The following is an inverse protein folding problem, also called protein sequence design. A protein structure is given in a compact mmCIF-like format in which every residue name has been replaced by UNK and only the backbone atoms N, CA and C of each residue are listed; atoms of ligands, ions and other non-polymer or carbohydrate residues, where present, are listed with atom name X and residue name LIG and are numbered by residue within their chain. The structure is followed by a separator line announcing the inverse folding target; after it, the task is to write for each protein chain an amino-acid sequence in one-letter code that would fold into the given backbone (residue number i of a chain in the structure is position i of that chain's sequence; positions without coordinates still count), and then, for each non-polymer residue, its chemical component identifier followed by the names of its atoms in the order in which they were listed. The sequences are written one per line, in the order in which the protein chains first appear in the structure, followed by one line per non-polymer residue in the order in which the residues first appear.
data_IF_942894189555
#
_entry.id   IF_942894189555
#
_cell.length_a   1.000
_cell.length_b   1.000
_cell.length_c   1.000
_cell.angle_alpha   90.00
_cell.angle_beta   90.00
_cell.angle_gamma   90.00
#
_symmetry.space_group_name_H-M   'P 1'
#
loop_
_entity.id
_entity.type
_entity.pdbx_description
1 polymer ?
#
# COMPACT_ATOMS: atom_id res chain seq x y z
N UNK A 1 -2.47 14.41 -42.64
CA UNK A 1 -2.49 15.30 -41.28
C UNK A 1 -2.51 14.25 -40.15
N UNK A 2 -3.43 13.28 -40.35
CA UNK A 2 -3.58 12.36 -39.17
C UNK A 2 -2.96 11.04 -38.91
N UNK A 3 -1.57 11.13 -39.96
CA UNK A 3 -0.09 9.99 -39.67
C UNK A 3 0.32 10.83 -38.98
N UNK A 4 0.85 12.18 -39.23
CA UNK A 4 1.35 13.31 -38.14
C UNK A 4 1.15 13.10 -36.73
N UNK A 5 0.29 13.52 -36.43
CA UNK A 5 -0.78 13.31 -35.53
C UNK A 5 -0.59 12.14 -34.35
N UNK A 6 -1.10 10.64 -35.26
CA UNK A 6 -0.59 9.52 -34.47
C UNK A 6 0.44 9.19 -33.89
N UNK A 7 1.79 9.76 -34.57
CA UNK A 7 3.32 9.39 -34.98
C UNK A 7 3.41 10.24 -33.45
N UNK A 8 3.01 11.48 -33.29
CA UNK A 8 3.33 12.31 -32.06
C UNK A 8 2.83 11.79 -31.08
N UNK A 9 1.56 11.32 -31.07
CA UNK A 9 0.86 10.64 -30.42
C UNK A 9 1.82 9.83 -29.51
N UNK A 10 2.19 8.64 -30.05
CA UNK A 10 2.96 7.37 -29.86
C UNK A 10 4.29 8.01 -29.39
N UNK A 11 4.96 8.97 -29.65
CA UNK A 11 6.04 8.86 -28.92
C UNK A 11 6.01 9.91 -27.91
N UNK A 12 4.71 10.62 -27.46
CA UNK A 12 4.45 11.36 -26.60
C UNK A 12 4.35 10.01 -25.23
N UNK A 13 3.70 9.21 -25.66
CA UNK A 13 3.54 7.92 -24.96
C UNK A 13 4.33 6.75 -24.52
N UNK A 14 4.98 7.12 -25.73
CA UNK A 14 6.51 6.39 -25.17
C UNK A 14 7.29 7.08 -24.49
N UNK A 15 7.81 8.23 -24.49
CA UNK A 15 8.45 9.39 -23.51
C UNK A 15 7.76 8.85 -21.96
N UNK A 16 6.77 9.09 -21.92
CA UNK A 16 6.38 8.72 -20.27
C UNK A 16 6.01 7.60 -19.92
N UNK A 17 6.11 6.75 -21.09
CA UNK A 17 6.26 5.00 -20.30
C UNK A 17 7.58 4.71 -19.71
N UNK A 18 8.81 5.81 -20.45
CA UNK A 18 10.03 5.47 -19.90
C UNK A 18 10.61 6.16 -18.96
N UNK A 19 9.93 7.75 -18.29
CA UNK A 19 10.37 7.79 -17.32
C UNK A 19 10.63 7.72 -16.13
N UNK A 20 11.32 6.26 -16.21
CA UNK A 20 12.11 5.82 -14.30
C UNK A 20 13.09 7.13 -14.08
N UNK A 21 13.10 7.99 -13.94
CA UNK A 21 13.98 9.36 -12.96
C UNK A 21 15.09 8.16 -12.84
N UNK A 22 15.99 7.97 -13.10
CA UNK A 22 17.26 7.12 -12.97
C UNK A 22 17.96 7.98 -12.29
N UNK A 23 17.63 8.21 -10.99
CA UNK A 23 18.73 8.80 -10.26
C UNK A 23 20.30 8.79 -10.38
N UNK A 24 20.87 9.49 -10.10
CA UNK A 24 22.80 9.47 -9.95
C UNK A 24 22.76 8.24 -9.40
N UNK A 25 23.67 7.14 -9.80
CA UNK A 25 24.52 6.01 -9.01
C UNK A 25 24.78 6.53 -7.68
N UNK A 26 24.90 7.31 -7.45
CA UNK A 26 26.01 7.92 -6.02
C UNK A 26 24.88 8.24 -4.61
N UNK A 27 23.49 8.72 -5.60
CA UNK A 27 22.67 9.08 -4.04
C UNK A 27 22.05 7.93 -3.25
N UNK A 28 21.85 7.57 -2.31
CA UNK A 28 21.09 7.25 -1.36
C UNK A 28 20.05 7.20 -1.21
N UNK A 29 18.72 6.42 -1.96
CA UNK A 29 17.82 6.21 -1.75
C UNK A 29 17.12 5.26 -0.43
N UNK A 30 16.19 5.80 -0.35
CA UNK A 30 15.30 5.16 1.05
C UNK A 30 14.14 5.59 0.41
N UNK A 31 13.50 4.09 1.14
CA UNK A 31 12.06 3.83 1.37
C UNK A 31 11.87 4.47 2.64
N UNK A 32 10.84 4.94 3.36
CA UNK A 32 10.18 4.60 4.79
C UNK A 32 9.08 4.13 4.41
N UNK A 33 8.86 2.83 5.10
CA UNK A 33 7.44 2.35 4.87
C UNK A 33 6.74 2.00 6.13
N UNK A 34 5.56 2.58 6.62
CA UNK A 34 4.41 2.06 7.73
C UNK A 34 4.13 0.37 7.75
N UNK A 35 4.10 -0.27 8.55
CA UNK A 35 3.25 -1.44 8.66
C UNK A 35 1.78 -1.41 9.10
N UNK A 36 1.23 -2.97 9.21
CA UNK A 36 -0.12 -3.02 9.64
C UNK A 36 -1.12 -1.89 9.80
N UNK A 37 -1.03 -0.82 8.40
CA UNK A 37 -2.76 -0.31 8.43
C UNK A 37 -3.56 -0.96 8.37
N UNK A 38 -4.74 -0.99 8.88
CA UNK A 38 -6.17 -1.94 9.01
C UNK A 38 -5.84 -2.60 10.06
N UNK A 39 -4.83 -2.77 10.87
CA UNK A 39 -5.04 -4.10 11.77
C UNK A 39 -6.10 -3.26 13.05
N UNK A 40 -6.15 -2.32 13.52
CA UNK A 40 -6.53 -1.58 14.94
C UNK A 40 -7.01 0.14 14.03
N UNK A 41 -7.50 0.82 15.28
CA UNK A 41 -8.16 2.29 14.78
C UNK A 41 -6.12 2.84 15.07
N UNK A 42 -5.68 2.56 16.21
CA UNK A 42 -4.82 3.54 16.56
C UNK A 42 -3.32 3.10 15.82
N UNK A 43 -3.39 1.70 15.22
CA UNK A 43 -2.37 1.63 13.85
C UNK A 43 -2.61 2.66 12.76
N UNK A 44 -4.28 3.00 12.33
CA UNK A 44 -4.93 3.69 11.10
C UNK A 44 -4.02 4.90 11.73
N UNK A 45 -4.50 5.72 12.30
CA UNK A 45 -3.82 7.22 13.22
C UNK A 45 -2.81 7.66 13.09
N UNK A 46 -2.13 6.24 13.32
CA UNK A 46 -0.10 6.42 13.80
C UNK A 46 0.30 6.16 12.43
N UNK A 47 -0.21 5.46 11.54
CA UNK A 47 0.13 5.36 10.04
C UNK A 47 -0.09 6.55 8.68
N UNK A 48 -1.35 6.94 9.02
CA UNK A 48 -1.81 8.50 8.93
C UNK A 48 -1.05 9.85 9.39
N UNK A 49 -0.56 9.61 10.48
CA UNK A 49 0.13 10.84 11.04
C UNK A 49 1.70 10.34 10.72
N UNK A 50 2.16 9.70 10.70
CA UNK A 50 3.44 9.44 10.05
C UNK A 50 3.97 9.46 8.49
N UNK A 51 2.67 9.61 7.91
CA UNK A 51 3.13 10.23 6.43
C UNK A 51 2.62 11.68 6.48
N UNK A 52 1.24 12.32 6.89
CA UNK A 52 1.32 13.85 7.12
C UNK A 52 2.37 14.21 7.78
N UNK A 53 2.43 13.91 8.74
CA UNK A 53 3.89 14.99 9.67
C UNK A 53 4.86 14.56 10.02
N UNK A 54 5.16 13.17 9.30
CA UNK A 54 6.18 12.49 8.83
C UNK A 54 7.48 12.24 8.13
N UNK A 55 8.33 10.98 8.23
CA UNK A 55 8.81 10.76 6.39
C UNK A 55 8.85 9.60 6.11
N UNK A 56 7.29 9.08 6.50
CA UNK A 56 6.38 7.81 5.90
C UNK A 56 6.33 8.05 4.41
N UNK A 57 6.32 7.28 3.47
CA UNK A 57 6.07 7.37 2.10
C UNK A 57 5.84 6.08 1.51
N UNK A 58 5.35 4.77 2.00
CA UNK A 58 4.35 3.56 1.41
C UNK A 58 3.76 3.24 3.04
N UNK A 59 2.97 2.21 2.78
CA UNK A 59 2.32 2.05 4.01
C UNK A 59 1.85 0.52 3.58
N UNK A 60 1.71 -0.94 3.87
CA UNK A 60 1.09 -2.24 3.77
C UNK A 60 0.07 -2.29 4.45
N UNK A 61 -1.56 -2.18 3.56
CA UNK A 61 -3.09 -2.47 4.23
C UNK A 61 -3.04 -3.61 4.54
N UNK A 62 -3.22 -4.87 5.75
CA UNK A 62 -3.89 -5.78 6.28
C UNK A 62 -5.72 -5.59 6.10
N UNK A 63 -5.61 -6.39 4.59
CA UNK A 63 -6.79 -7.04 4.86
C UNK A 63 -8.12 -7.64 5.28
N UNK A 64 -7.46 -8.76 6.13
CA UNK A 64 -8.47 -9.75 6.79
C UNK A 64 -8.87 -8.52 7.99
N UNK A 65 -8.26 -7.28 8.58
CA UNK A 65 -7.83 -7.43 9.80
C UNK A 65 -9.88 -6.36 10.21
N UNK A 66 -10.00 -6.17 11.39
CA UNK A 66 -11.51 -5.64 11.52
C UNK A 66 -11.64 -4.18 11.04
N UNK A 67 -10.45 -3.57 11.02
CA UNK A 67 -9.78 -2.00 10.70
C UNK A 67 -9.57 -1.65 9.19
N UNK A 68 -9.83 -2.02 8.74
CA UNK A 68 -9.40 -2.68 6.96
C UNK A 68 -10.37 -1.32 6.35
N UNK A 69 -11.94 -1.32 6.76
CA UNK A 69 -12.86 -0.46 5.93
C UNK A 69 -12.39 1.07 6.03
N UNK A 70 -11.81 1.65 7.65
CA UNK A 70 -11.76 2.62 8.47
C UNK A 70 -10.25 3.24 7.30
N UNK A 71 -9.66 2.05 7.10
CA UNK A 71 -8.29 2.21 6.21
C UNK A 71 -7.87 2.64 4.84
N UNK A 72 -9.24 1.83 4.82
CA UNK A 72 -9.15 2.33 3.26
C UNK A 72 -9.88 3.30 2.75
N UNK A 73 -10.73 4.39 3.62
CA UNK A 73 -11.36 5.61 3.79
C UNK A 73 -9.78 6.53 3.74
N UNK A 74 -9.72 6.44 5.23
CA UNK A 74 -7.94 7.04 4.96
C UNK A 74 -7.21 7.16 3.89
N UNK A 75 -6.83 5.94 3.71
CA UNK A 75 -6.30 6.08 2.52
C UNK A 75 -7.01 7.01 1.27
N UNK A 76 -7.89 6.52 0.90
CA UNK A 76 -8.71 7.23 -0.06
C UNK A 76 -8.61 8.61 -0.20
N UNK A 77 -8.66 9.26 1.19
CA UNK A 77 -8.40 11.15 1.51
C UNK A 77 -6.91 11.07 1.65
N UNK A 78 -6.42 10.36 1.36
CA UNK A 78 -4.30 10.71 1.33
C UNK A 78 -3.73 9.92 0.24
N UNK A 79 -4.41 10.14 -1.37
CA UNK A 79 -3.91 9.58 -2.43
C UNK A 79 -2.32 9.81 -2.71
N UNK A 80 -1.78 10.52 -2.01
CA UNK A 80 -0.10 10.58 -2.30
C UNK A 80 0.56 9.98 -1.22
N UNK A 81 -0.06 9.03 -0.45
CA UNK A 81 0.64 8.12 0.39
C UNK A 81 0.40 6.27 -0.92
N UNK A 82 1.76 5.96 -1.06
CA UNK A 82 1.90 4.81 -1.78
C UNK A 82 1.39 3.47 -0.94
N UNK A 83 0.33 2.60 -1.28
CA UNK A 83 0.04 1.91 -0.45
C UNK A 83 0.03 0.24 -0.98
N UNK A 84 0.86 -0.67 -0.18
CA UNK A 84 0.81 -2.09 -0.90
C UNK A 84 0.21 -2.96 -0.28
N UNK A 85 -0.08 -4.08 -0.17
CA UNK A 85 -1.03 -4.90 0.29
C UNK A 85 0.18 -5.91 1.48
N UNK A 86 -0.47 -5.82 2.85
CA UNK A 86 0.27 -6.87 3.93
C UNK A 86 -0.12 -7.98 3.77
N UNK A 87 0.45 -9.08 3.15
CA UNK A 87 0.26 -10.64 3.34
C UNK A 87 0.07 -10.89 4.81
N UNK A 88 -0.99 -11.60 4.95
CA UNK A 88 -1.02 -11.80 6.66
C UNK A 88 -1.33 -13.68 6.79
N UNK A 89 -0.74 -14.29 7.09
CA UNK A 89 -0.76 -15.64 7.28
C UNK A 89 -0.83 -15.88 8.95
N UNK A 90 -0.55 -15.12 10.00
CA UNK A 90 -0.58 -15.16 11.29
C UNK A 90 -1.34 -14.48 11.93
N UNK A 91 -1.72 -14.56 13.38
CA UNK A 91 -2.96 -13.43 14.20
C UNK A 91 -2.55 -13.44 15.20
N UNK A 92 -1.45 -12.63 15.92
CA UNK A 92 -0.84 -13.11 16.68
C UNK A 92 -1.20 -12.68 18.31
N UNK A 93 -2.22 -11.90 18.29
CA UNK A 93 -2.85 -11.06 19.40
C UNK A 93 -3.55 -11.96 20.04
N UNK A 94 -3.83 -12.03 21.14
CA UNK A 94 -4.73 -12.98 22.34
C UNK A 94 -5.68 -12.44 22.18
N UNK A 95 -6.44 -11.08 21.75
CA UNK A 95 -7.47 -10.40 22.01
C UNK A 95 -8.28 -10.09 21.20
N UNK A 96 -7.76 -9.88 19.91
CA UNK A 96 -8.25 -9.63 18.44
C UNK A 96 -7.36 -10.55 17.71
N UNK A 97 -8.38 -11.14 17.03
CA UNK A 97 -8.21 -12.22 15.54
C UNK A 97 -8.39 -12.03 14.57
N UNK A 98 -7.66 -12.31 13.40
CA UNK A 98 -8.19 -12.24 12.05
C UNK A 98 -8.05 -13.19 11.18
N UNK A 99 -8.95 -13.86 10.44
CA UNK A 99 -9.27 -15.00 10.06
C UNK A 99 -9.13 -14.77 8.16
N UNK A 100 -8.94 -15.52 7.53
CA UNK A 100 -8.75 -15.88 6.37
C UNK A 100 -9.68 -15.41 5.59
N UNK A 101 -9.26 -14.55 4.13
CA UNK A 101 -10.17 -14.61 3.50
C UNK A 101 -11.35 -15.19 2.77
N UNK A 102 -10.87 -16.69 3.03
CA UNK A 102 -10.90 -17.76 1.75
C UNK A 102 -11.11 -18.76 2.92
N UNK A 103 -11.60 -19.70 2.16
CA UNK A 103 -12.02 -20.85 2.95
C UNK A 103 -10.63 -21.74 2.94
N UNK A 104 -9.93 -21.70 3.81
CA UNK A 104 -8.51 -22.46 3.86
C UNK A 104 -8.16 -23.41 5.12
N UNK A 105 -8.54 -24.73 5.42
CA UNK A 105 -8.71 -25.33 6.64
C UNK A 105 -7.42 -25.82 6.98
N UNK A 106 -6.17 -25.49 6.26
CA UNK A 106 -5.02 -25.66 6.48
C UNK A 106 -4.21 -24.66 6.94
N UNK A 107 -4.79 -23.47 7.14
CA UNK A 107 -4.14 -22.15 7.78
C UNK A 107 -4.75 -21.77 8.90
N UNK A 108 -5.69 -22.61 9.24
CA UNK A 108 -5.91 -22.28 10.76
C UNK A 108 -6.04 -22.78 11.89
N UNK A 109 -6.41 -22.53 13.23
CA UNK A 109 -6.16 -23.32 14.28
C UNK A 109 -7.48 -24.03 15.00
N UNK A 110 -7.92 -24.20 15.63
CA UNK A 110 -9.28 -24.91 16.10
C UNK A 110 -10.77 -23.89 16.23
N UNK A 111 -9.87 -23.02 16.15
CA UNK A 111 -10.69 -21.83 16.48
C UNK A 111 -11.60 -20.78 15.20
N UNK A 112 -10.24 -21.64 14.38
CA UNK A 112 -10.32 -20.70 12.59
C UNK A 112 -8.87 -19.66 12.58
#
# INVERSE_FOLDING_TARGET
MSKLTSILTLLFMSYSAFSQNIKPADEIQLLIRADDIGSFHSANVACIESYQNGIARSVELMAPCAWFPEAVKMLAENPGYDVGVHLTLTSEWSSVKWRPLTHCPSLVDKDG
#
